data_IF_903969562528
#
_entry.id   IF_903969562528
#
_cell.length_a   1.000
_cell.length_b   1.000
_cell.length_c   1.000
_cell.angle_alpha   90.00
_cell.angle_beta   90.00
_cell.angle_gamma   90.00
#
_symmetry.space_group_name_H-M   'P 1'
#
loop_
_entity.id
_entity.type
_entity.pdbx_description
1 polymer ?
#
# COMPACT_ATOMS: atom_id res chain seq x y z
N UNK A 1 -0.56 14.07 -27.13
CA UNK A 1 -2.11 14.57 -26.49
C UNK A 1 -2.44 13.31 -26.33
N UNK A 2 -2.60 12.91 -25.00
CA UNK A 2 -3.45 12.36 -24.12
C UNK A 2 -3.43 12.74 -22.37
N UNK A 3 -3.27 14.00 -22.23
CA UNK A 3 -3.29 14.75 -20.95
C UNK A 3 -4.37 14.60 -20.23
N UNK A 4 -5.56 13.65 -20.48
CA UNK A 4 -6.84 13.94 -19.66
C UNK A 4 -7.17 12.65 -19.47
N UNK A 5 -6.55 12.55 -18.02
CA UNK A 5 -7.14 11.68 -17.10
C UNK A 5 -6.66 12.68 -15.55
N UNK A 6 -6.77 13.43 -15.67
CA UNK A 6 -6.42 14.40 -14.39
C UNK A 6 -7.50 14.81 -13.91
N UNK A 7 -7.92 13.35 -12.90
CA UNK A 7 -9.44 13.59 -11.97
C UNK A 7 -9.81 14.84 -11.24
N UNK A 8 -10.16 16.03 -11.21
CA UNK A 8 -10.58 16.54 -10.99
C UNK A 8 -11.19 16.36 -9.24
N UNK A 9 -10.44 16.43 -7.97
CA UNK A 9 -10.68 16.32 -7.22
C UNK A 9 -10.79 17.19 -5.62
N UNK A 10 -10.91 18.05 -6.11
CA UNK A 10 -11.15 19.43 -4.86
C UNK A 10 -12.75 18.76 -4.40
N UNK A 11 -12.88 18.80 -3.76
CA UNK A 11 -14.36 19.04 -2.75
C UNK A 11 -14.60 18.00 -1.80
N UNK A 12 -14.21 18.15 -0.43
CA UNK A 12 -14.77 17.92 0.55
C UNK A 12 -15.26 15.89 0.87
N UNK A 13 -15.02 15.58 0.17
CA UNK A 13 -15.95 13.99 0.07
C UNK A 13 -14.86 13.00 0.30
N UNK A 14 -15.26 12.42 1.33
CA UNK A 14 -14.42 11.06 1.87
C UNK A 14 -14.61 10.11 0.49
N UNK A 15 -13.71 9.61 -0.21
CA UNK A 15 -13.13 8.40 -1.02
C UNK A 15 -13.14 7.15 0.26
N UNK A 16 -14.17 6.22 -0.29
CA UNK A 16 -14.23 4.71 0.28
C UNK A 16 -13.97 4.04 -0.61
N UNK A 17 -13.05 2.65 -0.60
CA UNK A 17 -12.19 1.91 -0.56
C UNK A 17 -12.56 0.65 -0.25
N UNK A 18 -12.69 -0.98 -0.78
CA UNK A 18 -12.52 -1.76 -0.53
C UNK A 18 -10.99 -2.19 -0.74
N UNK A 19 -10.57 -2.76 0.07
CA UNK A 19 -9.09 -3.10 -0.36
C UNK A 19 -8.52 -4.97 0.13
N UNK A 20 -8.30 -5.60 -1.39
CA UNK A 20 -7.34 -6.47 -0.87
C UNK A 20 -6.22 -6.22 -1.05
N UNK A 21 -5.24 -6.59 -0.17
CA UNK A 21 -3.59 -6.40 -0.31
C UNK A 21 -2.88 -8.11 -0.14
N UNK A 22 -2.41 -8.65 -1.20
CA UNK A 22 -2.19 -9.89 -1.26
C UNK A 22 -0.46 -9.98 -1.17
N UNK A 23 -0.03 -10.97 -0.84
CA UNK A 23 1.57 -10.94 -0.23
C UNK A 23 2.16 -12.27 -1.44
N UNK A 24 3.28 -11.71 -2.26
CA UNK A 24 3.37 -11.93 -3.88
C UNK A 24 4.89 -12.91 -3.73
N UNK A 25 4.67 -14.17 -4.31
CA UNK A 25 5.87 -15.57 -4.17
C UNK A 25 6.51 -15.22 -5.60
N UNK A 26 5.54 -14.96 -6.56
CA UNK A 26 6.07 -15.05 -7.97
C UNK A 26 5.57 -13.70 -8.54
N UNK A 27 6.19 -12.72 -8.85
CA UNK A 27 5.82 -11.80 -9.51
C UNK A 27 5.14 -11.85 -11.10
N UNK A 28 6.06 -12.71 -11.88
CA UNK A 28 5.57 -12.83 -13.23
C UNK A 28 4.18 -13.83 -13.35
N UNK A 29 3.98 -14.61 -12.36
CA UNK A 29 2.87 -15.68 -12.07
C UNK A 29 1.76 -14.98 -11.75
N UNK A 30 2.05 -13.93 -10.84
CA UNK A 30 0.73 -12.74 -10.68
C UNK A 30 0.74 -11.53 -11.29
N UNK A 31 1.80 -11.51 -11.95
CA UNK A 31 1.04 -10.05 -13.38
C UNK A 31 0.91 -11.08 -14.25
N UNK A 32 0.98 -12.49 -14.31
CA UNK A 32 -0.07 -13.19 -15.72
C UNK A 32 -0.96 -12.79 -15.42
N UNK A 33 -1.33 -13.21 -14.04
CA UNK A 33 -3.10 -13.91 -13.71
C UNK A 33 -3.72 -12.36 -13.70
N UNK A 34 -3.53 -11.23 -13.49
CA UNK A 34 -3.78 -10.18 -13.03
C UNK A 34 -4.33 -9.16 -14.59
N UNK A 35 -2.95 -9.88 -15.29
CA UNK A 35 -3.57 -9.35 -16.82
C UNK A 35 -4.70 -10.56 -17.90
N UNK A 36 -4.71 -11.26 -17.25
CA UNK A 36 -5.69 -12.12 -17.54
C UNK A 36 -7.03 -11.38 -17.29
N UNK A 37 -7.12 -11.42 -16.05
CA UNK A 37 -8.23 -10.87 -15.34
C UNK A 37 -8.50 -9.36 -15.88
N UNK A 38 -8.50 -8.49 -16.33
CA UNK A 38 -7.90 -7.18 -16.13
C UNK A 38 -7.36 -6.56 -17.89
N UNK A 39 -7.06 -7.35 -18.35
CA UNK A 39 -6.37 -7.62 -19.84
C UNK A 39 -5.22 -6.29 -20.17
N UNK A 40 -4.68 -5.86 -18.85
CA UNK A 40 -3.21 -4.64 -18.81
C UNK A 40 -2.62 -5.08 -18.01
N UNK A 41 -1.69 -4.69 -17.86
CA UNK A 41 -0.89 -4.44 -16.63
C UNK A 41 -0.62 -2.79 -16.23
N UNK A 42 -1.04 -1.91 -17.38
CA UNK A 42 -1.12 -0.40 -16.86
C UNK A 42 0.34 0.21 -16.68
N UNK A 43 0.30 1.16 -15.98
CA UNK A 43 1.92 1.95 -16.03
C UNK A 43 2.48 1.47 -14.93
N UNK A 44 3.93 1.64 -14.95
CA UNK A 44 4.80 1.60 -14.18
C UNK A 44 5.34 3.03 -13.48
N UNK A 45 5.21 2.82 -11.73
CA UNK A 45 5.65 4.20 -11.63
C UNK A 45 6.91 4.12 -10.23
N UNK A 46 7.98 4.78 -9.82
CA UNK A 46 8.45 4.38 -9.14
C UNK A 46 7.77 5.87 -7.85
N UNK A 47 7.92 5.17 -6.39
CA UNK A 47 6.79 5.94 -5.71
C UNK A 47 7.64 6.07 -4.46
N UNK A 48 7.50 7.10 -3.42
CA UNK A 48 8.10 7.77 -2.41
C UNK A 48 6.99 7.97 -1.83
N UNK A 49 6.92 7.16 -0.54
CA UNK A 49 5.80 8.10 0.55
C UNK A 49 6.50 8.08 1.44
N UNK A 50 6.26 9.04 2.26
CA UNK A 50 6.85 9.69 3.42
C UNK A 50 5.28 9.27 4.39
N UNK A 51 5.67 8.61 5.54
CA UNK A 51 4.23 8.48 6.70
C UNK A 51 4.48 9.62 7.40
N UNK A 52 3.40 9.98 8.08
CA UNK A 52 3.42 10.61 9.41
C UNK A 52 2.55 10.25 10.04
N UNK A 53 2.56 10.35 11.25
CA UNK A 53 1.43 10.16 12.34
C UNK A 53 0.09 11.39 12.15
N UNK A 54 -0.63 10.82 12.22
CA UNK A 54 -2.47 12.21 12.41
C UNK A 54 -3.12 11.60 13.49
N UNK A 55 -3.84 12.97 13.96
CA UNK A 55 -4.44 12.48 15.23
C UNK A 55 -5.83 11.62 15.00
N UNK A 56 -5.82 11.53 13.46
CA UNK A 56 -7.08 10.51 12.69
C UNK A 56 -6.39 9.50 11.53
N UNK A 57 -6.33 8.44 11.90
CA UNK A 57 -5.59 7.51 11.00
C UNK A 57 -3.79 7.88 10.39
N UNK A 58 -3.48 8.07 9.05
CA UNK A 58 -2.40 8.69 8.63
C UNK A 58 -2.00 9.40 7.82
N UNK A 59 -1.33 10.45 7.96
CA UNK A 59 -1.17 11.39 6.61
C UNK A 59 0.23 10.73 5.93
N UNK A 60 0.07 11.03 4.65
CA UNK A 60 1.45 10.44 3.62
C UNK A 60 1.43 11.53 2.68
N UNK A 61 2.83 11.77 2.18
CA UNK A 61 3.13 12.54 0.98
C UNK A 61 4.00 12.14 0.57
N UNK A 62 3.21 11.75 -0.83
CA UNK A 62 3.92 10.90 -1.60
C UNK A 62 4.72 11.18 -3.54
N UNK A 63 5.93 11.03 -3.52
CA UNK A 63 6.24 11.65 -4.72
C UNK A 63 6.30 10.62 -5.92
N UNK A 64 5.91 10.92 -7.19
CA UNK A 64 5.90 10.14 -8.27
C UNK A 64 6.90 10.54 -9.19
N UNK A 65 8.01 9.52 -9.90
CA UNK A 65 8.99 9.64 -10.68
C UNK A 65 9.79 10.54 -10.51
N UNK A 66 10.49 11.26 -8.91
CA UNK A 66 11.04 12.35 -8.66
C UNK A 66 10.37 13.39 -9.24
N UNK A 67 9.49 13.95 -9.79
CA UNK A 67 8.28 15.22 -9.82
C UNK A 67 8.56 15.85 -8.34
N UNK A 68 8.56 17.07 -8.84
CA UNK A 68 8.80 18.20 -8.18
C UNK A 68 7.48 18.66 -7.41
N UNK A 69 6.15 18.02 -7.42
CA UNK A 69 5.23 18.09 -6.88
C UNK A 69 4.42 16.52 -6.89
N UNK A 70 3.54 16.23 -5.65
CA UNK A 70 2.99 14.88 -5.13
C UNK A 70 1.87 15.39 -4.89
N UNK A 71 1.36 14.06 -3.88
CA UNK A 71 0.27 14.10 -3.60
C UNK A 71 0.31 13.93 -1.87
N UNK A 72 -0.57 14.77 -1.61
CA UNK A 72 -0.82 14.49 -0.06
C UNK A 72 -2.03 13.77 0.08
N UNK A 73 -1.73 13.04 0.64
CA UNK A 73 -3.43 11.74 1.53
C UNK A 73 -3.51 11.72 3.05
N UNK A 74 -4.29 11.79 3.52
CA UNK A 74 -4.89 11.48 4.76
C UNK A 74 -6.03 10.19 4.61
N UNK A 75 -5.88 9.61 5.47
CA UNK A 75 -6.47 8.24 5.43
C UNK A 75 -6.62 7.40 6.68
N UNK A 76 -7.99 6.46 6.38
CA UNK A 76 -8.07 5.33 7.60
C UNK A 76 -8.38 4.35 6.88
N UNK A 77 -7.87 3.01 7.54
CA UNK A 77 -7.73 1.90 6.98
C UNK A 77 -8.32 0.43 8.45
N UNK A 78 -9.57 0.09 8.26
CA UNK A 78 -9.95 -0.80 8.60
C UNK A 78 -10.23 -1.82 8.50
N UNK A 79 -10.01 -3.38 9.15
CA UNK A 79 -10.27 -4.37 8.84
C UNK A 79 -11.89 -4.67 8.27
N UNK A 80 -12.62 -5.26 7.19
CA UNK A 80 -13.80 -5.33 7.17
C UNK A 80 -14.06 -6.67 8.12
N UNK A 81 -13.57 -7.07 9.36
CA UNK A 81 -13.74 -7.92 10.40
C UNK A 81 -13.16 -8.06 11.20
N UNK A 82 -13.32 -8.20 12.83
CA UNK A 82 -12.90 -7.73 13.50
C UNK A 82 -12.40 -8.96 14.61
N UNK A 83 -12.55 -10.46 13.75
CA UNK A 83 -12.49 -11.17 14.43
C UNK A 83 -11.18 -12.21 13.58
N UNK A 84 -11.11 -11.64 12.67
CA UNK A 84 -10.72 -12.61 10.94
C UNK A 84 -8.79 -11.69 10.93
N UNK A 85 -7.76 -12.30 10.76
CA UNK A 85 -6.69 -11.73 10.72
C UNK A 85 -6.66 -11.37 8.67
N UNK A 86 -7.48 -12.42 7.76
CA UNK A 86 -6.55 -12.24 6.22
C UNK A 86 -7.95 -11.56 6.13
N UNK A 87 -8.63 -10.21 6.07
CA UNK A 87 -9.70 -10.15 5.54
C UNK A 87 -9.52 -8.73 4.82
N UNK A 88 -10.36 -8.36 3.85
CA UNK A 88 -10.27 -7.02 2.60
C UNK A 88 -10.49 -5.67 3.66
N UNK A 89 -9.87 -4.56 3.55
CA UNK A 89 -9.41 -3.39 4.07
C UNK A 89 -10.50 -2.77 4.09
N UNK A 90 -10.81 -1.79 4.43
CA UNK A 90 -12.00 -0.63 4.34
C UNK A 90 -11.24 0.63 4.67
N UNK A 91 -10.94 1.26 3.39
CA UNK A 91 -9.70 2.91 3.23
C UNK A 91 -10.64 3.58 3.13
N UNK A 92 -10.91 4.88 3.98
CA UNK A 92 -11.84 6.42 3.58
C UNK A 92 -10.32 7.27 3.91
N UNK A 93 -10.65 8.06 2.63
CA UNK A 93 -9.51 9.11 2.33
C UNK A 93 -9.97 10.13 1.68
N UNK A 94 -8.70 11.19 1.60
CA UNK A 94 -8.82 12.41 1.17
C UNK A 94 -7.63 12.67 0.87
N UNK A 95 -7.73 13.03 -0.10
CA UNK A 95 -6.35 13.75 -0.83
C UNK A 95 -6.27 14.98 -1.52
N UNK A 96 -4.87 16.12 -2.11
CA UNK A 96 -4.25 16.72 -2.91
C UNK A 96 -3.85 16.54 -3.21
N UNK A 97 -3.37 17.65 -4.16
CA UNK A 97 -1.89 17.68 -5.22
C UNK A 97 -1.34 18.25 -4.87
N UNK A 98 -0.05 18.23 -4.48
CA UNK A 98 0.78 19.73 -3.63
C UNK A 98 2.01 19.91 -4.55
N UNK A 99 2.20 21.52 -5.08
CA UNK A 99 2.66 22.10 -6.47
C UNK A 99 4.46 21.84 -5.72
N UNK A 100 5.01 21.65 -4.66
CA UNK A 100 6.48 21.31 -4.16
C UNK A 100 6.36 20.33 -2.98
N UNK A 101 6.99 19.02 -3.26
CA UNK A 101 7.01 18.45 -2.33
C UNK A 101 8.31 18.55 -1.20
N UNK A 102 9.63 19.32 -1.57
CA UNK A 102 10.18 19.50 -0.79
C UNK A 102 9.87 20.55 0.60
N UNK A 103 9.33 21.80 0.12
CA UNK A 103 8.65 22.33 1.15
C UNK A 103 7.68 22.07 1.78
N UNK A 104 6.54 21.16 1.16
CA UNK A 104 5.39 20.46 1.72
C UNK A 104 5.95 19.56 2.72
N UNK A 105 7.16 19.07 2.54
CA UNK A 105 7.86 17.80 3.41
C UNK A 105 8.42 18.33 4.46
N UNK A 106 9.07 19.96 4.44
CA UNK A 106 10.11 20.31 5.51
C UNK A 106 8.73 20.97 6.28
N UNK A 107 7.67 21.51 5.98
CA UNK A 107 6.39 22.13 6.88
C UNK A 107 6.16 20.66 7.64
N UNK A 108 5.77 19.55 6.94
CA UNK A 108 5.62 18.23 7.87
C UNK A 108 5.93 17.83 8.76
N UNK A 109 7.24 17.52 7.99
CA UNK A 109 8.40 16.86 9.17
C UNK A 109 8.94 17.63 9.89
N UNK A 110 8.44 19.17 10.27
CA UNK A 110 8.53 20.07 11.86
C UNK A 110 7.27 20.31 12.43
N UNK A 111 6.09 19.23 12.08
CA UNK A 111 4.94 20.06 12.69
C UNK A 111 4.64 18.53 12.95
N UNK A 112 5.14 17.37 12.49
CA UNK A 112 4.40 15.85 12.81
C UNK A 112 5.71 15.00 12.75
N UNK A 113 5.61 13.87 13.45
CA UNK A 113 6.53 12.65 13.26
C UNK A 113 6.48 11.85 12.01
N UNK A 114 7.68 11.68 11.71
CA UNK A 114 7.58 11.26 10.23
C UNK A 114 8.24 9.75 10.93
N UNK A 115 6.63 8.78 10.69
CA UNK A 115 6.81 7.24 11.14
C UNK A 115 7.90 6.30 10.12
N UNK A 116 7.79 7.07 8.85
CA UNK A 116 8.73 5.79 7.97
C UNK A 116 8.32 6.20 6.33
N UNK A 117 9.82 5.53 5.69
CA UNK A 117 9.57 6.24 4.07
C UNK A 117 9.24 4.46 3.59
N UNK A 118 8.13 5.06 2.52
CA UNK A 118 8.16 3.67 1.87
C UNK A 118 8.50 3.86 0.48
N UNK A 119 9.43 3.08 0.11
CA UNK A 119 9.54 3.41 -1.62
C UNK A 119 9.61 1.70 -1.89
N UNK A 120 8.45 2.17 -3.41
CA UNK A 120 8.29 1.19 -4.08
C UNK A 120 8.09 1.34 -5.46
N UNK A 121 8.61 0.48 -6.53
CA UNK A 121 8.07 0.28 -7.92
C UNK A 121 6.66 -0.23 -8.45
N UNK A 122 6.10 0.08 -8.44
CA UNK A 122 4.43 0.11 -8.91
C UNK A 122 3.74 0.04 -10.04
N UNK A 123 2.65 -1.23 -10.73
CA UNK A 123 2.55 -1.13 -11.92
C UNK A 123 0.60 -0.88 -11.35
N UNK A 124 0.36 0.16 -12.12
CA UNK A 124 -0.72 0.60 -11.65
C UNK A 124 -1.86 0.65 -13.19
N UNK A 125 -3.14 -0.35 -12.97
CA UNK A 125 -4.44 0.01 -13.70
C UNK A 125 -5.43 0.33 -13.15
N UNK A 126 -6.42 1.05 -14.05
CA UNK A 126 -7.67 0.94 -13.74
C UNK A 126 -8.55 0.76 -14.43
N UNK A 127 -9.50 -0.21 -14.24
CA UNK A 127 -10.82 -0.99 -14.88
C UNK A 127 -11.82 -0.78 -14.23
N UNK A 128 -12.82 0.02 -14.75
CA UNK A 128 -14.10 0.47 -14.06
C UNK A 128 -13.65 1.07 -13.07
N UNK A 129 -14.29 -0.07 -11.89
CA UNK A 129 -14.40 0.77 -10.46
C UNK A 129 -13.24 0.02 -9.58
N UNK A 130 -12.37 -1.14 -10.49
CA UNK A 130 -11.13 -1.63 -10.10
C UNK A 130 -10.14 -0.53 -10.64
N UNK A 131 -9.14 -0.38 -9.03
CA UNK A 131 -7.69 -0.02 -9.25
C UNK A 131 -6.87 -1.08 -8.76
N UNK A 132 -5.45 -1.68 -9.93
CA UNK A 132 -5.27 -2.67 -9.65
C UNK A 132 -3.51 -2.15 -9.03
N UNK A 133 -2.75 -2.61 -8.34
CA UNK A 133 -1.74 -2.38 -7.84
C UNK A 133 -0.79 -3.82 -8.16
N UNK A 134 0.42 -4.26 -8.79
CA UNK A 134 1.71 -4.52 -8.18
C UNK A 134 2.85 -4.42 -7.92
N UNK A 135 3.09 -4.35 -6.43
CA UNK A 135 4.29 -3.63 -5.91
C UNK A 135 5.43 -4.40 -5.58
N UNK A 136 6.66 -3.46 -6.33
CA UNK A 136 7.92 -4.24 -5.61
C UNK A 136 8.21 -3.37 -4.55
N UNK A 137 8.57 -3.61 -3.12
CA UNK A 137 8.42 -2.51 -2.05
C UNK A 137 9.66 -2.89 -1.43
N UNK A 138 10.41 -1.70 -0.95
CA UNK A 138 11.65 -1.96 -0.35
C UNK A 138 11.56 -2.17 0.79
N UNK A 139 12.49 -3.41 0.77
CA UNK A 139 12.49 -3.99 2.32
C UNK A 139 11.68 -5.14 2.88
N UNK A 140 10.25 -4.56 1.87
CA UNK A 140 9.21 -5.56 2.46
C UNK A 140 9.02 -6.66 1.54
N UNK A 141 8.92 -6.74 -0.06
CA UNK A 141 9.04 -7.76 -0.78
C UNK A 141 7.85 -7.55 -1.71
N UNK A 142 6.95 -7.96 -2.36
CA UNK A 142 6.00 -8.16 -3.35
C UNK A 142 4.49 -8.29 -3.43
N UNK A 143 3.47 -7.44 -3.47
CA UNK A 143 2.67 -7.34 -2.94
C UNK A 143 1.69 -7.08 -4.25
N UNK A 144 0.34 -8.01 -4.59
CA UNK A 144 -0.82 -7.71 -5.49
C UNK A 144 -1.95 -6.34 -4.42
N UNK A 145 -1.88 -5.47 -5.00
CA UNK A 145 -3.44 -4.76 -4.51
C UNK A 145 -4.40 -4.46 -5.48
N UNK A 146 -5.57 -4.99 -5.12
CA UNK A 146 -6.72 -5.52 -5.56
C UNK A 146 -7.80 -4.22 -5.32
N UNK A 147 -8.45 -2.86 -5.69
CA UNK A 147 -9.39 -1.91 -5.03
C UNK A 147 -10.23 -1.70 -5.78
N UNK A 148 -11.58 -2.01 -5.19
CA UNK A 148 -12.67 -1.41 -5.84
C UNK A 148 -13.04 -0.43 -4.95
N UNK A 149 -13.20 0.72 -5.92
CA UNK A 149 -13.58 2.49 -5.64
C UNK A 149 -15.03 2.12 -5.29
N UNK A 150 -15.73 2.82 -4.24
CA UNK A 150 -17.05 2.90 -3.83
C UNK A 150 -17.43 4.13 -4.21
N UNK A 151 -18.75 4.53 -5.23
CA UNK A 151 -19.85 5.34 -5.23
C UNK A 151 -20.21 5.97 -4.25
N UNK A 152 -20.30 6.96 -4.17
CA UNK A 152 -21.39 7.62 -2.91
C UNK A 152 -22.28 7.39 -2.85
N UNK A 153 -22.66 6.74 -1.49
CA UNK A 153 -23.76 5.97 -0.93
C UNK A 153 -23.40 4.30 -1.63
N UNK A 154 -22.67 4.00 -2.39
CA UNK A 154 -22.68 2.68 -2.42
C UNK A 154 -22.40 1.38 -0.89
N UNK A 155 -22.82 0.79 -0.71
CA UNK A 155 -22.77 0.22 0.49
C UNK A 155 -21.23 -0.95 0.70
N UNK A 156 -20.52 -0.86 1.81
CA UNK A 156 -19.65 -1.31 1.75
C UNK A 156 -19.46 -2.97 1.60
N UNK A 157 -20.57 -3.48 2.09
CA UNK A 157 -20.78 -4.81 1.65
C UNK A 157 -21.18 -5.12 0.23
N UNK A 158 -20.89 -4.47 -1.23
CA UNK A 158 -21.47 -4.48 -2.18
C UNK A 158 -19.74 -4.62 -2.22
N UNK A 159 -18.78 -3.80 -1.95
CA UNK A 159 -17.68 -4.02 -2.50
C UNK A 159 -16.66 -5.39 -1.68
N UNK A 160 -17.37 -5.38 -0.54
CA UNK A 160 -16.33 -6.64 0.19
C UNK A 160 -17.17 -8.34 -0.65
N UNK A 161 -18.22 -8.06 -1.66
CA UNK A 161 -19.01 -9.04 -2.31
C UNK A 161 -18.16 -9.01 -3.65
N UNK A 162 -17.91 -7.87 -4.27
CA UNK A 162 -17.33 -7.85 -5.49
C UNK A 162 -15.95 -8.80 -4.92
N UNK A 163 -15.34 -8.32 -4.20
CA UNK A 163 -13.65 -8.85 -3.90
C UNK A 163 -13.60 -10.12 -3.29
N UNK A 164 -14.47 -10.96 -2.86
CA UNK A 164 -14.61 -12.37 -2.45
C UNK A 164 -15.19 -13.13 -3.66
N UNK A 165 -15.83 -12.30 -4.78
CA UNK A 165 -16.25 -13.36 -5.88
C UNK A 165 -14.83 -13.39 -6.68
N UNK A 166 -13.95 -12.59 -6.33
CA UNK A 166 -12.92 -12.47 -6.89
C UNK A 166 -11.55 -13.13 -6.88
N UNK A 167 -11.48 -13.06 -5.33
CA UNK A 167 -11.05 -14.08 -4.92
C UNK A 167 -11.23 -15.63 -4.99
N UNK A 168 -12.61 -15.90 -5.24
CA UNK A 168 -12.62 -17.02 -5.37
C UNK A 168 -12.50 -17.81 -6.87
N UNK A 169 -12.49 -16.62 -7.58
CA UNK A 169 -11.97 -16.80 -9.17
C UNK A 169 -10.85 -16.77 -9.45
N UNK A 170 -9.86 -16.23 -8.65
CA UNK A 170 -8.46 -16.26 -8.60
C UNK A 170 -7.83 -17.72 -7.98
N UNK A 171 -8.58 -18.60 -7.20
CA UNK A 171 -8.14 -19.41 -6.56
C UNK A 171 -7.20 -18.90 -5.49
N UNK A 172 -7.49 -17.73 -4.80
CA UNK A 172 -6.82 -17.23 -4.24
C UNK A 172 -6.46 -17.92 -2.56
N UNK A 173 -5.22 -18.34 -1.83
CA UNK A 173 -4.83 -18.74 -0.72
C UNK A 173 -5.28 -17.70 0.53
N UNK A 174 -6.16 -17.61 1.37
CA UNK A 174 -6.68 -16.50 2.18
C UNK A 174 -5.26 -15.85 2.93
N UNK A 175 -4.20 -16.80 3.48
CA UNK A 175 -3.29 -17.06 4.13
C UNK A 175 -2.36 -15.58 3.54
N UNK A 176 -2.12 -15.81 2.20
CA UNK A 176 -1.63 -14.52 1.54
C UNK A 176 -2.38 -12.78 1.41
N UNK A 177 -3.30 -12.93 2.74
CA UNK A 177 -3.98 -11.42 2.60
C UNK A 177 -3.54 -11.12 3.57
N UNK A 178 -2.96 -9.38 3.58
CA UNK A 178 -2.64 -9.07 4.55
C UNK A 178 -3.28 -7.93 4.84
N UNK A 179 -3.56 -7.57 5.99
CA UNK A 179 -4.42 -6.28 6.69
C UNK A 179 -3.09 -5.57 7.18
N UNK A 180 -1.85 -5.90 7.49
CA UNK A 180 -1.08 -4.41 7.35
C UNK A 180 -0.98 -3.65 6.34
N UNK A 181 -0.37 -2.06 6.26
CA UNK A 181 -0.17 -1.16 5.64
C UNK A 181 1.56 -1.75 5.20
N UNK A 182 2.10 -1.01 4.23
CA UNK A 182 3.25 -1.62 4.22
C UNK A 182 4.01 -0.87 5.15
N UNK A 183 3.38 0.33 6.13
CA UNK A 183 4.60 0.89 7.14
C UNK A 183 4.64 -0.21 7.87
N UNK A 184 3.71 -0.88 8.63
CA UNK A 184 3.23 -1.82 9.65
C UNK A 184 4.34 -3.19 9.18
N UNK A 185 4.26 -3.92 7.66
CA UNK A 185 5.32 -4.75 6.82
C UNK A 185 6.69 -4.49 7.21
N UNK A 186 6.38 -2.87 6.98
CA UNK A 186 8.06 -2.41 7.29
C UNK A 186 8.73 -2.55 8.84
N UNK A 187 7.94 -2.64 9.71
CA UNK A 187 8.39 -2.52 11.15
C UNK A 187 8.35 -4.01 11.21
N UNK A 188 7.19 -4.92 10.92
CA UNK A 188 7.58 -6.18 10.96
C UNK A 188 9.00 -6.79 10.87
N UNK A 189 9.38 -6.35 9.04
CA UNK A 189 11.21 -6.92 8.50
C UNK A 189 11.90 -5.96 9.88
N UNK A 190 11.89 -5.01 9.90
CA UNK A 190 13.26 -4.31 10.84
C UNK A 190 13.42 -5.03 12.03
N UNK A 191 12.14 -5.63 12.68
CA UNK A 191 11.95 -6.59 14.02
C UNK A 191 12.83 -7.70 13.74
N UNK A 192 12.29 -8.35 12.90
CA UNK A 192 12.49 -9.72 12.34
C UNK A 192 14.20 -9.65 11.48
N UNK A 193 14.99 -8.76 11.04
CA UNK A 193 16.07 -8.26 10.90
C UNK A 193 17.05 -8.30 12.62
N UNK A 194 16.92 -7.22 13.25
CA UNK A 194 16.90 -7.39 14.60
C UNK A 194 17.34 -8.37 15.39
N UNK A 195 16.12 -9.22 15.58
CA UNK A 195 16.10 -10.69 16.01
C UNK A 195 17.05 -11.58 15.77
N UNK A 196 17.33 -11.54 14.17
CA UNK A 196 18.34 -12.45 13.87
C UNK A 196 19.70 -12.05 14.16
N UNK A 197 19.88 -11.05 14.06
CA UNK A 197 21.38 -10.29 14.61
C UNK A 197 21.54 -10.82 15.64
N UNK A 198 20.78 -11.15 17.02
CA UNK A 198 20.73 -11.07 18.31
C UNK A 198 21.23 -12.54 17.96
N UNK A 199 20.40 -13.48 17.55
CA UNK A 199 20.39 -14.80 17.35
C UNK A 199 21.77 -15.30 16.42
N UNK A 200 22.21 -14.77 16.14
CA UNK A 200 23.45 -14.67 15.16
C UNK A 200 25.22 -14.47 16.05
N UNK A 201 24.80 -13.29 16.58
CA UNK A 201 25.60 -13.17 18.19
C UNK A 201 25.75 -14.08 18.69
N UNK A 202 24.72 -14.67 19.39
CA UNK A 202 24.77 -15.64 20.19
C UNK A 202 25.24 -17.24 19.73
N UNK A 203 24.96 -17.05 18.40
CA UNK A 203 25.64 -18.39 17.69
C UNK A 203 27.17 -18.67 17.81
N UNK A 204 27.22 -16.96 17.08
CA UNK A 204 29.26 -16.91 17.79
C UNK A 204 29.80 -16.70 18.91
N UNK A 205 29.16 -15.96 19.62
CA UNK A 205 29.41 -16.20 20.55
C UNK A 205 29.35 -18.14 21.31
N UNK A 206 28.55 -18.56 21.23
CA UNK A 206 28.70 -20.16 21.48
C UNK A 206 29.76 -20.87 20.61
N UNK A 207 29.88 -20.81 19.56
CA UNK A 207 30.82 -21.33 18.60
C UNK A 207 32.47 -20.94 18.91
N UNK A 208 32.73 -19.59 19.69
CA UNK A 208 33.31 -19.09 20.07
C UNK A 208 34.42 -18.48 19.40
N UNK A 209 33.81 -17.84 18.18
CA UNK A 209 34.29 -17.35 16.78
C UNK A 209 34.12 -15.62 17.37
N UNK A 210 33.68 -14.93 17.98
CA UNK A 210 33.50 -13.43 19.07
C UNK A 210 35.22 -13.61 19.77
N UNK A 211 36.04 -12.32 19.39
CA UNK A 211 37.71 -12.09 19.68
C UNK A 211 36.57 -10.93 20.30
N UNK A 212 36.85 -10.59 21.16
CA UNK A 212 36.67 -9.56 22.69
C UNK A 212 36.52 -8.07 21.74
#
# INVERSE_FOLDING_TARGET
>A
MDQQQVTSTINGHVSVNVELKIAVRDYEAMQKQLFDLFGSMGTVYREVDHIYNATIGYLMLRTIDDAPSGILMAYERTPSSASEQHVPMVTEYRWAEVPNIDSTKAVLSNSLEEMGIIRKRRSVLTSGKYLVHLDEVEEVGIYAEIIYRLEPGEPIGQGLRVLDDLMRRMQLDPTLISGMSYHDLLLVRRVEAEEKVDDNIKLERALGVCTE
#
